data_IF_143146612652
#
_entry.id   IF_143146612652
#
_cell.length_a   1.000
_cell.length_b   1.000
_cell.length_c   1.000
_cell.angle_alpha   90.00
_cell.angle_beta   90.00
_cell.angle_gamma   90.00
#
_symmetry.space_group_name_H-M   'P 1'
#
loop_
_entity.id
_entity.type
_entity.pdbx_description
1 polymer ?
#
# COMPACT_ATOMS: atom_id res chain seq x y z
N UNK A 1 25.25 -3.04 2.40
CA UNK A 1 23.66 -2.85 3.73
C UNK A 1 23.64 -4.32 3.15
N UNK A 2 23.10 -5.32 4.65
CA UNK A 2 22.18 -6.50 4.16
C UNK A 2 21.07 -6.67 3.92
N UNK A 3 20.37 -5.64 3.44
CA UNK A 3 18.99 -5.43 3.07
C UNK A 3 18.80 -5.75 1.71
N UNK A 4 17.57 -6.13 0.84
CA UNK A 4 16.72 -6.11 0.14
C UNK A 4 15.39 -5.65 -0.05
N UNK A 5 14.84 -4.57 -0.55
CA UNK A 5 15.82 -3.37 -1.18
C UNK A 5 16.43 -2.91 -0.35
N UNK A 6 17.99 -2.21 -1.13
CA UNK A 6 18.87 -1.66 -0.31
C UNK A 6 18.29 0.12 -0.09
N UNK A 7 17.63 0.26 -1.20
CA UNK A 7 17.33 1.69 -1.29
C UNK A 7 16.34 2.38 -0.20
N UNK A 8 16.14 3.75 0.14
CA UNK A 8 15.44 3.89 1.49
C UNK A 8 13.37 3.87 1.01
N UNK A 9 13.44 4.00 -0.62
CA UNK A 9 12.65 4.13 -1.13
C UNK A 9 11.90 2.70 -1.79
N UNK A 10 10.95 2.11 -1.40
CA UNK A 10 10.33 0.67 -1.79
C UNK A 10 9.85 1.26 -3.34
N UNK A 11 8.98 2.44 -3.16
CA UNK A 11 8.43 2.97 -4.93
C UNK A 11 7.70 3.84 -4.27
N UNK A 12 7.20 4.50 -5.69
CA UNK A 12 6.58 5.86 -5.81
C UNK A 12 5.59 5.83 -7.07
N UNK A 13 4.68 5.01 -7.13
CA UNK A 13 3.35 4.65 -7.90
C UNK A 13 2.51 5.43 -7.74
N UNK A 14 1.59 5.87 -8.84
CA UNK A 14 0.16 6.04 -9.13
C UNK A 14 -0.77 5.27 -8.30
N UNK A 15 -2.31 5.81 -8.14
CA UNK A 15 -3.37 5.19 -7.52
C UNK A 15 -3.96 3.96 -8.43
N UNK A 16 -3.78 3.94 -9.69
CA UNK A 16 -3.98 3.33 -10.83
C UNK A 16 -3.30 2.13 -10.93
N UNK A 17 -2.27 1.91 -9.90
CA UNK A 17 -0.88 1.13 -9.83
C UNK A 17 -1.76 -0.67 -9.43
N UNK A 18 -1.44 -1.63 -10.07
CA UNK A 18 -1.96 -2.96 -10.01
C UNK A 18 -1.15 -4.20 -9.59
N UNK A 19 -1.72 -4.93 -9.13
CA UNK A 19 -0.31 -6.35 -9.30
C UNK A 19 0.93 -5.94 -8.62
N UNK A 20 0.68 -5.67 -7.53
CA UNK A 20 2.02 -4.90 -6.44
C UNK A 20 2.61 -6.30 -5.71
N UNK A 21 3.85 -6.48 -5.69
CA UNK A 21 4.04 -7.31 -5.00
C UNK A 21 5.97 -7.36 -4.96
N UNK A 22 5.98 -7.10 -3.11
CA UNK A 22 7.32 -6.50 -3.24
C UNK A 22 7.78 -7.73 -1.93
N UNK A 23 8.81 -7.63 -2.00
CA UNK A 23 9.67 -9.01 -0.59
C UNK A 23 10.77 -8.43 -0.68
N UNK A 24 11.09 -8.22 0.98
CA UNK A 24 11.76 -7.67 1.87
C UNK A 24 12.45 -8.02 2.52
N UNK A 25 13.77 -8.36 2.67
CA UNK A 25 14.08 -9.45 3.00
C UNK A 25 16.00 -8.91 4.00
N UNK A 26 16.46 -9.48 4.45
CA UNK A 26 17.81 -9.77 4.72
C UNK A 26 18.70 -10.22 4.56
N UNK A 27 19.67 -10.40 3.56
CA UNK A 27 20.50 -10.79 3.24
C UNK A 27 21.94 -11.65 4.12
N UNK A 28 21.57 -12.88 4.89
CA UNK A 28 22.49 -13.48 5.93
C UNK A 28 23.57 -14.03 5.31
N UNK A 29 24.50 -13.93 6.23
CA UNK A 29 26.07 -14.20 6.21
C UNK A 29 26.42 -15.68 6.30
N UNK A 30 27.66 -16.02 5.38
CA UNK A 30 27.84 -17.44 5.94
C UNK A 30 27.75 -17.70 7.52
N UNK A 31 26.97 -19.22 7.88
CA UNK A 31 27.30 -19.36 9.55
C UNK A 31 25.62 -18.48 9.80
N UNK A 32 25.01 -17.74 9.20
CA UNK A 32 23.85 -17.29 9.71
C UNK A 32 22.44 -17.91 9.35
N UNK A 33 21.33 -18.08 10.38
CA UNK A 33 20.34 -18.56 10.01
C UNK A 33 18.94 -17.67 10.67
N UNK A 34 17.76 -17.17 9.46
CA UNK A 34 16.80 -16.42 10.05
C UNK A 34 15.95 -17.07 10.46
N UNK A 35 15.72 -16.47 11.77
CA UNK A 35 14.59 -17.24 12.67
C UNK A 35 13.41 -16.34 12.60
N UNK A 36 13.27 -15.45 12.75
CA UNK A 36 11.87 -14.76 12.46
C UNK A 36 12.31 -13.23 11.83
N UNK A 37 10.99 -13.02 10.92
CA UNK A 37 10.35 -11.36 10.62
C UNK A 37 9.31 -10.86 11.41
N UNK A 38 9.48 -9.67 11.60
CA UNK A 38 8.65 -8.89 12.24
C UNK A 38 8.07 -7.37 11.02
N UNK A 39 7.08 -7.01 11.16
CA UNK A 39 6.96 -5.94 10.23
C UNK A 39 5.95 -4.78 11.26
N UNK A 40 6.39 -3.71 10.73
CA UNK A 40 5.40 -2.80 11.23
C UNK A 40 4.76 -1.69 9.85
N UNK A 41 3.42 -0.94 9.82
CA UNK A 41 3.31 -0.39 8.58
C UNK A 41 2.60 1.10 9.15
N UNK A 42 2.92 2.40 8.67
CA UNK A 42 2.69 3.72 9.21
C UNK A 42 2.14 4.31 7.85
N UNK A 43 0.90 4.98 7.94
CA UNK A 43 -0.40 4.68 9.23
C UNK A 43 -0.56 3.43 8.59
N UNK A 44 -1.53 2.95 9.44
CA UNK A 44 -2.16 1.52 9.75
C UNK A 44 -3.25 2.03 9.36
N UNK A 45 -3.70 3.01 9.21
CA UNK A 45 -5.46 2.99 7.80
C UNK A 45 -5.03 4.62 7.48
N UNK A 46 -5.73 4.22 5.68
CA UNK A 46 -6.39 3.04 5.19
C UNK A 46 -5.04 2.56 5.14
N UNK A 47 -4.64 0.97 4.95
CA UNK A 47 -3.16 -0.09 4.58
C UNK A 47 -3.98 -0.50 3.23
N UNK A 48 -3.83 -0.33 2.32
CA UNK A 48 -4.32 -1.19 0.99
C UNK A 48 -3.49 -2.36 0.85
N UNK A 49 -2.67 -2.44 1.47
CA UNK A 49 -1.45 -4.00 1.50
C UNK A 49 -2.17 -4.66 2.44
N UNK A 50 -1.69 -6.44 1.68
CA UNK A 50 -1.81 -7.45 2.31
C UNK A 50 -0.19 -7.89 2.69
N UNK A 51 0.29 -8.28 3.98
CA UNK A 51 1.40 -8.13 4.23
C UNK A 51 1.26 -9.62 4.93
N UNK A 52 2.07 -10.21 4.58
CA UNK A 52 2.42 -12.08 4.50
C UNK A 52 4.26 -11.95 4.98
N UNK A 53 4.64 -13.16 5.89
CA UNK A 53 5.54 -13.21 6.41
C UNK A 53 6.11 -14.91 6.43
N UNK A 54 7.22 -14.79 6.19
CA UNK A 54 7.88 -16.33 6.32
C UNK A 54 9.46 -15.87 6.09
N UNK A 55 10.00 -17.32 6.47
CA UNK A 55 11.71 -17.34 6.80
C UNK A 55 12.33 -16.99 5.40
N UNK A 56 11.74 -16.37 4.26
CA UNK A 56 12.17 -15.63 3.41
C UNK A 56 12.14 -14.32 3.17
N UNK A 57 11.26 -13.32 4.22
CA UNK A 57 10.92 -12.16 4.71
C UNK A 57 10.02 -11.97 4.73
N UNK A 58 9.62 -10.49 4.28
CA UNK A 58 8.15 -9.60 4.26
C UNK A 58 7.73 -9.29 2.82
N UNK A 59 7.16 -9.87 2.72
CA UNK A 59 5.81 -9.99 1.22
C UNK A 59 5.15 -8.80 1.06
N UNK A 60 4.87 -7.52 0.66
CA UNK A 60 4.00 -7.04 0.71
C UNK A 60 3.61 -6.53 -0.86
N UNK A 61 2.37 -7.13 -0.64
CA UNK A 61 1.39 -6.87 -2.01
C UNK A 61 -0.10 -6.26 -1.96
N UNK A 62 -0.59 -6.01 -3.38
CA UNK A 62 -1.38 -4.97 -3.30
C UNK A 62 -2.30 -5.94 -4.67
N UNK A 63 -3.46 -5.71 -4.78
CA UNK A 63 -3.98 -6.01 -5.85
C UNK A 63 -4.55 -4.86 -6.84
N UNK A 64 -4.99 -3.83 -6.25
CA UNK A 64 -5.01 -2.52 -6.83
C UNK A 64 -4.90 -1.15 -5.39
N UNK A 65 -4.68 -0.50 -5.63
CA UNK A 65 -4.05 0.82 -5.30
C UNK A 65 -5.45 1.50 -5.33
N UNK A 66 -6.53 1.44 -6.29
CA UNK A 66 -7.78 2.45 -6.86
C UNK A 66 -8.28 2.55 -5.00
N UNK A 67 -8.81 3.82 -5.44
CA UNK A 67 -9.69 4.18 -4.42
C UNK A 67 -9.19 4.28 -3.14
N UNK A 68 -7.89 4.78 -3.20
CA UNK A 68 -7.30 5.19 -1.78
C UNK A 68 -7.99 7.08 -1.48
N UNK A 69 -7.90 7.57 -2.71
CA UNK A 69 -8.29 8.54 -2.83
C UNK A 69 -9.54 8.91 -2.70
N UNK A 70 -10.10 9.21 -1.83
CA UNK A 70 -11.72 9.85 -1.53
C UNK A 70 -11.67 11.03 -1.91
N UNK A 71 -13.20 10.66 -2.54
CA UNK A 71 -13.43 12.76 -2.87
C UNK A 71 -14.04 13.22 -2.03
N UNK A 72 -13.93 14.72 -1.95
CA UNK A 72 -14.27 15.68 -0.85
C UNK A 72 -15.76 15.05 -0.77
N UNK A 73 -16.58 15.37 -2.20
CA UNK A 73 -17.68 14.82 -2.11
C UNK A 73 -18.01 14.38 -3.42
N UNK A 74 -19.30 13.70 -4.03
CA UNK A 74 -20.25 13.83 -4.78
C UNK A 74 -21.45 13.98 -4.96
N UNK A 75 -22.05 15.31 -5.65
CA UNK A 75 -23.43 15.48 -5.39
C UNK A 75 -24.03 14.79 -6.85
N UNK A 76 -25.32 14.02 -6.52
CA UNK A 76 -25.83 13.25 -7.40
C UNK A 76 -27.25 13.76 -7.26
N UNK A 77 -28.29 13.57 -8.43
CA UNK A 77 -29.85 13.95 -8.39
C UNK A 77 -30.58 12.24 -8.16
N UNK A 78 -31.50 12.34 -6.78
CA UNK A 78 -32.57 11.56 -7.10
C UNK A 78 -34.13 11.60 -6.88
N UNK A 79 -34.46 11.81 -8.18
CA UNK A 79 -35.54 11.92 -8.56
C UNK A 79 -35.68 13.93 -8.74
N UNK A 80 -36.21 14.64 -7.98
CA UNK A 80 -36.11 16.20 -7.29
C UNK A 80 -35.34 16.35 -6.64
N UNK A 81 -34.62 15.36 -6.03
CA UNK A 81 -33.46 15.85 -5.07
C UNK A 81 -32.16 15.72 -5.36
N UNK A 82 -31.05 16.71 -4.54
CA UNK A 82 -29.57 16.29 -4.79
C UNK A 82 -29.05 15.99 -3.44
N UNK A 83 -28.43 14.86 -3.51
CA UNK A 83 -27.72 14.23 -2.78
C UNK A 83 -26.62 14.08 -2.52
N UNK A 84 -25.92 14.07 -1.45
CA UNK A 84 -24.23 14.14 -1.37
C UNK A 84 -23.88 12.50 -0.91
N UNK A 85 -22.93 12.08 -1.61
CA UNK A 85 -22.12 11.28 -1.35
C UNK A 85 -20.43 11.39 -1.04
N UNK A 86 -20.52 10.79 -0.13
CA UNK A 86 -18.59 10.52 0.42
C UNK A 86 -17.43 9.80 -0.39
N UNK A 87 -17.93 9.13 -1.17
CA UNK A 87 -17.30 8.22 -1.80
C UNK A 87 -18.46 7.73 -2.90
N UNK A 88 -17.67 6.84 -4.18
CA UNK A 88 -18.28 6.16 -5.50
C UNK A 88 -19.41 5.08 -5.16
N UNK A 89 -18.93 4.64 -4.47
CA UNK A 89 -19.53 3.71 -3.44
C UNK A 89 -21.39 3.71 -2.94
N UNK A 90 -21.42 4.68 -2.26
CA UNK A 90 -22.74 5.07 -2.17
C UNK A 90 -23.48 5.77 -3.22
N UNK A 91 -23.36 6.06 -3.96
CA UNK A 91 -23.87 6.47 -5.13
C UNK A 91 -24.90 5.35 -6.13
N UNK A 92 -26.00 5.09 -6.08
CA UNK A 92 -26.45 3.84 -6.98
C UNK A 92 -26.27 3.70 -8.41
N UNK A 93 -26.16 3.03 -9.07
CA UNK A 93 -25.98 3.03 -10.31
C UNK A 93 -27.00 4.28 -11.66
N UNK A 94 -26.01 5.12 -11.91
CA UNK A 94 -26.76 5.24 -13.39
C UNK A 94 -27.42 6.35 -13.03
N UNK A 95 -27.28 6.94 -11.80
CA UNK A 95 -27.69 8.59 -11.36
C UNK A 95 -27.21 9.68 -11.84
N UNK A 96 -27.59 11.10 -12.05
CA UNK A 96 -27.37 12.04 -12.62
C UNK A 96 -25.94 12.79 -11.80
N UNK A 97 -24.72 12.76 -12.04
CA UNK A 97 -23.71 13.46 -11.36
C UNK A 97 -24.09 14.99 -11.93
N UNK A 98 -24.36 15.29 -10.77
CA UNK A 98 -23.88 16.99 -10.47
C UNK A 98 -23.30 17.78 -10.33
N UNK A 99 -22.73 17.50 -9.05
CA UNK A 99 -20.91 18.16 -8.67
C UNK A 99 -20.02 17.14 -8.44
N UNK A 100 -19.13 16.65 -9.05
CA UNK A 100 -17.92 15.86 -8.41
C UNK A 100 -16.39 16.93 -8.07
N UNK A 101 -16.18 16.73 -6.62
CA UNK A 101 -15.21 17.47 -6.15
C UNK A 101 -13.92 16.23 -5.68
N UNK A 102 -13.02 15.96 -6.39
CA UNK A 102 -11.76 15.18 -6.68
C UNK A 102 -11.04 15.46 -4.75
N UNK A 103 -10.49 14.49 -4.56
CA UNK A 103 -9.66 14.42 -2.86
C UNK A 103 -9.13 15.65 -3.23
N UNK A 104 -8.87 16.29 -1.68
CA UNK A 104 -7.87 17.28 -2.09
C UNK A 104 -6.45 17.11 -1.13
N UNK A 105 -6.18 15.43 -1.07
CA UNK A 105 -5.11 15.10 -1.08
C UNK A 105 -4.40 14.17 -2.33
N UNK A 106 -3.46 14.77 -2.42
CA UNK A 106 -2.84 14.19 -3.84
C UNK A 106 -1.71 13.32 -3.47
N UNK A 107 -1.54 12.68 -2.32
CA UNK A 107 -0.10 12.13 -1.98
C UNK A 107 -0.42 11.42 -0.71
N UNK A 108 -0.55 9.92 -1.09
CA UNK A 108 -0.64 8.77 0.43
C UNK A 108 1.16 8.75 0.78
N UNK A 109 1.77 9.02 2.18
CA UNK A 109 3.18 8.46 2.18
C UNK A 109 2.56 7.16 3.52
N UNK A 110 3.38 6.40 3.05
CA UNK A 110 3.61 4.82 4.02
C UNK A 110 5.06 4.94 4.26
N UNK A 111 5.59 4.26 5.79
CA UNK A 111 6.91 3.62 6.03
C UNK A 111 6.44 2.15 6.56
N UNK A 112 6.92 1.07 5.89
CA UNK A 112 7.30 -0.13 6.64
C UNK A 112 8.68 -0.43 7.09
N UNK A 113 8.51 -0.77 8.52
CA UNK A 113 9.53 -1.35 8.98
C UNK A 113 9.30 -2.70 9.13
N UNK A 114 10.87 -3.10 8.95
CA UNK A 114 11.00 -4.87 9.16
C UNK A 114 12.05 -4.69 9.69
N UNK A 115 11.78 -5.78 10.71
CA UNK A 115 13.11 -6.72 11.92
C UNK A 115 13.16 -7.95 11.20
N UNK A 116 14.40 -8.17 11.58
CA UNK A 116 14.95 -9.74 11.51
C UNK A 116 15.19 -10.25 12.85
N UNK A 117 15.53 -11.38 13.08
CA UNK A 117 15.78 -11.81 14.32
C UNK A 117 16.78 -12.89 13.62
N UNK A 118 18.20 -13.10 13.85
CA UNK A 118 19.24 -13.72 12.91
C UNK A 118 20.16 -14.57 13.95
N UNK A 119 20.58 -16.26 13.77
CA UNK A 119 21.30 -16.59 14.73
C UNK A 119 22.62 -17.14 14.03
N UNK A 120 24.31 -15.87 14.47
CA UNK A 120 24.95 -16.62 13.37
C UNK A 120 25.52 -17.58 14.64
N UNK A 121 26.16 -19.21 14.20
CA UNK A 121 27.04 -19.90 15.07
C UNK A 121 28.10 -19.60 14.41
N UNK A 122 29.19 -19.74 15.52
CA UNK A 122 30.64 -19.06 15.99
C UNK A 122 31.26 -20.97 15.23
N UNK A 123 31.29 -21.03 13.58
CA UNK A 123 32.17 -22.46 13.42
C UNK A 123 33.46 -22.83 13.81
N UNK A 124 33.81 -22.39 15.04
CA UNK A 124 35.14 -22.67 15.47
C UNK A 124 34.66 -23.54 17.16
N UNK A 125 33.99 -22.12 17.53
CA UNK A 125 33.35 -22.56 19.09
C UNK A 125 32.05 -23.44 19.39
N UNK A 126 31.14 -23.46 18.09
CA UNK A 126 29.60 -23.69 18.21
C UNK A 126 29.04 -23.10 19.02
N UNK A 127 29.55 -21.92 19.60
CA UNK A 127 28.58 -20.93 20.33
C UNK A 127 27.40 -20.17 18.89
N UNK A 128 25.82 -19.64 20.36
CA UNK A 128 25.35 -19.41 18.97
C UNK A 128 24.70 -18.12 19.45
N UNK A 129 24.85 -16.99 18.57
CA UNK A 129 24.54 -15.61 19.20
C UNK A 129 23.01 -14.98 18.40
N UNK A 130 22.78 -14.83 18.45
CA UNK A 130 21.17 -13.57 18.38
C UNK A 130 21.31 -12.64 18.19
N UNK A 131 21.18 -11.61 16.96
CA UNK A 131 21.47 -10.70 16.47
C UNK A 131 20.10 -9.91 15.85
N UNK A 132 19.63 -9.32 16.39
CA UNK A 132 18.47 -8.12 15.54
C UNK A 132 19.03 -7.04 14.83
N UNK A 133 18.46 -7.00 13.63
CA UNK A 133 18.36 -5.85 12.65
C UNK A 133 17.18 -5.18 12.18
N UNK A 134 16.99 -3.89 11.98
CA UNK A 134 15.69 -3.28 11.58
C UNK A 134 15.69 -2.23 10.35
N UNK A 135 14.98 -2.18 9.59
CA UNK A 135 15.14 -1.18 8.16
C UNK A 135 13.60 -0.73 7.82
N UNK A 136 13.99 0.52 7.88
CA UNK A 136 12.47 1.07 7.13
C UNK A 136 12.32 1.50 6.02
N UNK A 137 11.61 1.29 5.31
CA UNK A 137 11.22 2.20 3.90
C UNK A 137 10.18 2.65 3.51
N UNK A 138 10.18 3.46 2.43
CA UNK A 138 9.23 4.53 2.38
C UNK A 138 8.16 4.46 0.76
N UNK A 139 6.75 3.97 0.87
CA UNK A 139 6.28 4.44 -0.18
C UNK A 139 5.62 5.06 -0.18
N UNK A 140 5.37 6.16 -1.25
CA UNK A 140 4.70 7.08 -1.59
C UNK A 140 3.27 6.57 -2.48
N UNK A 141 2.18 6.73 -3.00
CA UNK A 141 0.97 6.71 -3.61
C UNK A 141 0.82 8.36 -4.10
N UNK A 142 0.85 8.05 -5.49
CA UNK A 142 0.35 9.84 -6.16
C UNK A 142 -1.35 9.49 -6.42
N UNK A 143 -2.17 10.55 -6.27
CA UNK A 143 -3.20 10.82 -6.27
C UNK A 143 -3.06 11.05 -7.97
N UNK A 144 -3.52 9.94 -9.12
CA UNK A 144 -4.02 9.93 -10.44
C UNK A 144 -5.35 10.65 -10.75
N UNK A 145 -5.57 11.99 -11.28
CA UNK A 145 -6.64 12.60 -11.11
C UNK A 145 -7.18 11.56 -12.38
N UNK A 146 -6.94 10.89 -13.05
CA UNK A 146 -7.19 9.94 -13.98
C UNK A 146 -8.59 8.73 -13.35
N UNK A 147 -7.92 8.73 -12.32
CA UNK A 147 -8.69 7.43 -11.56
C UNK A 147 -10.54 7.86 -11.52
N UNK A 148 -10.33 9.29 -10.70
CA UNK A 148 -11.77 9.97 -10.88
C UNK A 148 -12.53 10.06 -12.01
N UNK A 149 -11.43 10.62 -13.43
CA UNK A 149 -12.27 10.53 -14.38
C UNK A 149 -12.56 9.30 -14.84
N UNK A 150 -12.10 7.94 -15.13
CA UNK A 150 -12.11 7.31 -15.58
C UNK A 150 -13.70 6.59 -14.85
N UNK A 151 -13.58 6.48 -13.54
CA UNK A 151 -14.76 6.21 -12.64
C UNK A 151 -16.40 6.99 -13.15
N UNK A 152 -15.89 8.57 -13.27
CA UNK A 152 -17.08 9.34 -13.86
C UNK A 152 -16.99 8.96 -15.51
N UNK A 153 -16.22 8.58 -16.29
CA UNK A 153 -16.98 7.94 -17.53
C UNK A 153 -17.64 6.29 -17.57
N UNK A 154 -17.22 5.46 -16.60
CA UNK A 154 -17.66 4.90 -16.51
C UNK A 154 -19.19 4.74 -15.97
N UNK A 155 -19.20 5.46 -14.93
CA UNK A 155 -20.89 6.21 -14.39
C UNK A 155 -21.63 7.02 -15.48
N UNK A 156 -20.92 7.91 -16.49
CA UNK A 156 -21.37 8.60 -17.64
C UNK A 156 -22.36 7.72 -18.22
N UNK A 157 -21.35 6.50 -18.79
CA UNK A 157 -21.81 5.28 -20.16
C UNK A 157 -22.95 4.75 -19.38
N UNK A 158 -23.30 4.45 -18.58
CA UNK A 158 -24.45 3.86 -17.35
C UNK A 158 -25.99 4.70 -17.55
N UNK A 159 -25.70 5.95 -18.62
CA UNK A 159 -26.85 6.35 -18.54
C UNK A 159 -27.35 6.42 -20.36
N UNK A 160 -26.56 5.68 -21.12
CA UNK A 160 -26.54 5.87 -22.50
C UNK A 160 -27.30 4.53 -22.93
#
# INVERSE_FOLDING_TARGET
MSWNPIEPGLFQLPDTAVNLDYLIYHQVEEGETVLSYTWSISPADPNPFTISVDGGGVRLQAASLSGLFKPNFLDYRDGDQVLRASDWSEIPPCKDLVEFKPSSVSQLDYTITVTVMVKATDPFTSQSVEAKYTNSWTMVILHDYSSGKQKLLEYMRCQL
#
